data_IF_016698492087
#
_entry.id   IF_016698492087
#
_cell.length_a   1.000
_cell.length_b   1.000
_cell.length_c   1.000
_cell.angle_alpha   90.00
_cell.angle_beta   90.00
_cell.angle_gamma   90.00
#
_symmetry.space_group_name_H-M   'P 1'
#
loop_
_entity.id
_entity.type
_entity.pdbx_description
1 polymer ?
#
# COMPACT_ATOMS: atom_id res chain seq x y z
N UNK A 1 3.80 11.20 53.52
CA UNK A 1 3.69 12.20 53.43
C UNK A 1 4.17 13.16 52.07
N UNK A 2 5.13 12.84 52.42
CA UNK A 2 5.96 14.27 51.41
C UNK A 2 5.67 14.00 49.84
N UNK A 3 5.98 12.41 49.46
CA UNK A 3 5.97 12.28 48.08
C UNK A 3 4.04 12.53 47.69
N UNK A 4 3.15 12.16 48.42
CA UNK A 4 2.22 12.76 48.01
C UNK A 4 2.00 14.03 47.79
N UNK A 5 2.46 15.47 48.85
CA UNK A 5 2.98 16.39 48.54
C UNK A 5 3.47 16.93 46.98
N UNK A 6 4.10 16.15 46.69
CA UNK A 6 5.11 16.05 45.52
C UNK A 6 4.10 15.84 44.04
N UNK A 7 3.27 14.84 44.30
CA UNK A 7 2.90 14.69 43.27
C UNK A 7 1.45 15.54 43.15
N UNK A 8 1.20 16.42 44.22
CA UNK A 8 0.21 17.26 44.36
C UNK A 8 0.77 18.42 43.56
N UNK A 9 1.77 18.87 43.75
CA UNK A 9 2.40 19.98 43.32
C UNK A 9 2.86 19.69 41.46
N UNK A 10 3.24 18.73 41.55
CA UNK A 10 3.03 18.51 39.84
C UNK A 10 2.00 18.61 39.18
N UNK A 11 0.88 17.87 39.80
CA UNK A 11 -0.47 17.75 39.25
C UNK A 11 -1.08 19.31 38.75
N UNK A 12 -0.62 20.42 40.23
CA UNK A 12 -0.80 21.44 40.01
C UNK A 12 -0.35 22.24 38.86
N UNK A 13 0.98 21.82 38.41
CA UNK A 13 1.48 22.59 37.09
C UNK A 13 1.10 21.55 35.80
N UNK A 14 0.07 21.39 35.34
CA UNK A 14 -0.01 20.17 34.33
C UNK A 14 -0.33 21.13 33.43
N UNK A 15 -1.38 22.05 33.68
CA UNK A 15 -1.86 23.10 32.83
C UNK A 15 -0.47 24.02 31.96
N UNK A 16 0.05 24.26 32.92
CA UNK A 16 1.71 24.91 32.53
C UNK A 16 2.38 23.98 31.34
N UNK A 17 2.48 22.85 32.08
CA UNK A 17 3.52 21.63 31.15
C UNK A 17 3.02 21.69 29.68
N UNK A 18 1.39 21.44 29.82
CA UNK A 18 0.48 21.12 28.40
C UNK A 18 0.52 22.80 27.49
N UNK A 19 0.65 23.51 28.11
CA UNK A 19 0.76 24.84 27.30
C UNK A 19 2.08 25.18 27.00
N UNK A 20 3.42 24.72 27.67
CA UNK A 20 4.95 24.59 27.00
C UNK A 20 5.03 23.69 26.23
N UNK A 21 4.05 22.55 26.04
CA UNK A 21 4.01 21.33 25.09
C UNK A 21 3.85 22.08 23.47
N UNK A 22 2.10 22.71 24.13
CA UNK A 22 2.01 23.01 22.71
C UNK A 22 2.74 24.58 21.95
N UNK A 23 3.59 25.32 22.81
CA UNK A 23 4.30 26.18 22.49
C UNK A 23 5.69 25.57 21.43
N UNK A 24 5.95 24.73 22.25
CA UNK A 24 6.80 23.69 21.51
C UNK A 24 6.74 23.14 20.51
N UNK A 25 5.41 22.72 20.11
CA UNK A 25 4.98 22.14 18.67
C UNK A 25 4.57 23.72 18.08
N UNK A 26 4.29 24.49 18.20
CA UNK A 26 4.34 25.52 17.14
C UNK A 26 5.35 26.13 16.76
N UNK A 27 6.35 26.02 17.68
CA UNK A 27 7.89 26.55 16.79
C UNK A 27 8.13 25.74 16.36
N UNK A 28 8.35 24.64 16.37
CA UNK A 28 8.46 23.55 15.47
C UNK A 28 7.93 23.99 13.78
N UNK A 29 6.58 23.76 13.94
CA UNK A 29 6.04 23.57 13.03
C UNK A 29 6.16 24.61 12.49
N UNK A 30 6.36 26.13 12.87
CA UNK A 30 6.89 27.41 12.13
C UNK A 30 8.00 27.41 11.39
N UNK A 31 8.97 26.44 12.21
CA UNK A 31 10.43 26.47 11.55
C UNK A 31 10.51 25.60 10.42
N UNK A 32 9.66 24.89 10.84
CA UNK A 32 9.54 23.66 9.50
C UNK A 32 8.70 23.49 8.55
N UNK A 33 8.00 24.70 8.57
CA UNK A 33 6.26 25.24 7.99
C UNK A 33 6.99 24.74 6.73
N UNK A 34 7.90 25.43 5.58
CA UNK A 34 7.85 24.82 4.18
C UNK A 34 8.56 23.56 3.99
N UNK A 35 8.87 23.28 4.75
CA UNK A 35 9.29 21.68 4.46
C UNK A 35 7.93 20.85 4.91
N UNK A 36 7.10 21.06 5.44
CA UNK A 36 5.46 20.64 5.81
C UNK A 36 4.99 20.79 4.51
N UNK A 37 4.97 21.69 3.81
CA UNK A 37 4.49 22.04 2.62
C UNK A 37 4.66 21.28 1.34
N UNK A 38 6.41 21.19 1.30
CA UNK A 38 6.72 20.58 0.02
C UNK A 38 6.31 19.29 0.22
N UNK A 39 6.06 18.19 1.65
CA UNK A 39 6.05 17.09 1.96
C UNK A 39 4.87 16.83 1.59
N UNK A 40 3.79 17.33 2.46
CA UNK A 40 2.20 16.98 2.45
C UNK A 40 1.49 17.79 1.52
N UNK A 41 1.44 18.58 1.13
CA UNK A 41 0.98 19.61 0.01
C UNK A 41 1.40 19.09 -1.47
N UNK A 42 2.36 19.86 -1.88
CA UNK A 42 2.89 19.95 -3.27
C UNK A 42 3.30 18.17 -3.72
N UNK A 43 4.46 17.61 -2.78
CA UNK A 43 4.58 16.17 -2.67
C UNK A 43 5.87 16.72 -3.21
N UNK A 44 6.78 17.70 -3.54
CA UNK A 44 7.60 18.20 -4.11
C UNK A 44 8.91 16.86 -4.01
N UNK A 45 9.18 17.48 -2.50
CA UNK A 45 10.33 16.26 -2.22
C UNK A 45 10.15 14.88 -2.52
N UNK A 46 9.21 14.10 -3.01
CA UNK A 46 9.05 12.95 -3.51
C UNK A 46 9.45 12.93 -4.86
N UNK A 47 9.35 13.68 -6.09
CA UNK A 47 10.24 14.17 -7.54
C UNK A 47 10.94 15.16 -7.70
N UNK A 48 11.80 15.51 -6.44
CA UNK A 48 12.72 15.77 -6.61
C UNK A 48 14.62 15.05 -7.17
N UNK A 49 14.79 15.57 -8.35
CA UNK A 49 15.60 14.65 -9.36
C UNK A 49 16.89 14.42 -8.39
N UNK A 50 17.34 15.59 -7.64
CA UNK A 50 18.58 15.61 -7.18
C UNK A 50 19.35 14.55 -5.59
N UNK A 51 17.65 14.21 -4.89
CA UNK A 51 17.69 12.99 -4.07
C UNK A 51 18.90 13.22 -2.63
N UNK A 52 18.97 14.32 -2.32
CA UNK A 52 19.83 15.06 -1.56
C UNK A 52 19.02 14.88 0.37
N UNK A 53 17.95 15.09 -0.10
CA UNK A 53 17.11 14.71 0.88
C UNK A 53 15.79 14.05 0.51
N UNK A 54 15.61 12.84 1.10
CA UNK A 54 13.98 12.12 1.26
C UNK A 54 12.94 12.78 1.87
N UNK A 55 11.88 12.57 0.98
CA UNK A 55 10.69 13.05 1.73
C UNK A 55 10.31 12.59 3.03
N UNK A 56 9.59 13.27 3.72
CA UNK A 56 9.50 13.17 5.45
C UNK A 56 9.37 11.41 5.76
N UNK A 57 8.13 11.12 4.87
CA UNK A 57 7.64 9.95 5.17
C UNK A 57 7.87 8.92 4.09
N UNK A 58 8.42 9.36 3.37
CA UNK A 58 9.31 8.36 2.32
C UNK A 58 9.98 7.09 2.82
N UNK A 59 9.71 6.27 2.26
CA UNK A 59 10.06 4.60 3.31
C UNK A 59 11.17 4.16 2.78
N UNK A 60 11.78 4.30 1.50
CA UNK A 60 11.95 3.74 0.06
C UNK A 60 11.64 4.04 -1.03
N UNK A 61 12.76 2.94 -2.13
CA UNK A 61 12.20 2.97 -3.26
C UNK A 61 11.54 1.21 -3.41
N UNK A 62 10.51 1.27 -4.84
CA UNK A 62 9.80 0.27 -5.29
C UNK A 62 10.58 0.04 -6.80
N UNK A 63 11.40 -1.16 -7.24
CA UNK A 63 12.03 -1.21 -8.21
C UNK A 63 10.78 -2.65 -8.67
N UNK A 64 9.97 -1.90 -10.35
CA UNK A 64 9.29 -3.21 -10.53
C UNK A 64 8.68 -2.67 -12.02
N UNK A 65 9.07 -3.93 -13.14
CA UNK A 65 9.25 -3.84 -14.27
C UNK A 65 9.77 -2.48 -14.82
N UNK A 66 11.10 -2.49 -14.64
CA UNK A 66 12.23 -1.46 -14.81
C UNK A 66 11.65 -0.16 -14.60
N UNK A 67 10.81 -0.06 -13.42
CA UNK A 67 10.13 1.09 -13.18
C UNK A 67 11.07 1.23 -11.61
N UNK A 68 11.11 2.82 -11.38
CA UNK A 68 11.64 3.30 -9.88
C UNK A 68 10.09 3.80 -9.31
N UNK A 69 9.70 3.27 -8.15
CA UNK A 69 8.71 4.08 -7.81
C UNK A 69 9.22 4.44 -6.34
N UNK A 70 9.09 5.85 -5.97
CA UNK A 70 9.71 6.94 -5.30
C UNK A 70 8.59 6.73 -4.14
N UNK A 71 7.52 7.12 -4.68
CA UNK A 71 6.24 7.64 -3.73
C UNK A 71 6.13 6.00 -2.92
N UNK A 72 6.76 5.78 -2.12
CA UNK A 72 6.49 4.66 -1.33
C UNK A 72 6.46 4.93 0.31
N UNK A 73 5.36 4.40 0.81
CA UNK A 73 5.26 4.74 2.66
C UNK A 73 4.78 3.16 3.11
N UNK A 74 5.63 2.71 4.41
CA UNK A 74 5.50 1.93 5.30
C UNK A 74 3.86 1.86 5.58
N UNK A 75 3.24 1.16 5.91
CA UNK A 75 1.64 0.99 6.13
C UNK A 75 1.33 -0.45 7.74
N UNK A 76 1.34 0.04 8.61
CA UNK A 76 1.37 -0.29 9.86
C UNK A 76 -0.32 -0.94 10.02
N UNK A 77 -1.29 0.19 9.56
CA UNK A 77 -2.85 -0.41 9.63
C UNK A 77 -3.42 -0.68 8.09
N UNK A 78 -3.18 -1.58 7.45
CA UNK A 78 -3.76 -2.25 6.40
C UNK A 78 -5.03 -2.18 6.14
N UNK A 79 -6.07 -2.09 6.85
CA UNK A 79 -7.56 -1.93 6.82
C UNK A 79 -7.65 -0.86 6.96
N UNK A 80 -7.35 -0.07 7.72
CA UNK A 80 -7.56 1.67 7.65
C UNK A 80 -6.89 2.31 6.75
N UNK A 81 -5.90 2.23 6.18
CA UNK A 81 -5.06 2.57 4.77
C UNK A 81 -6.03 2.70 3.90
N UNK A 82 -6.34 1.09 3.79
CA UNK A 82 -6.99 0.79 2.48
C UNK A 82 -8.82 1.87 2.56
N UNK A 83 -9.44 1.72 3.61
CA UNK A 83 -10.16 2.88 3.50
C UNK A 83 -10.27 4.14 2.79
N UNK A 84 -9.15 4.84 3.38
CA UNK A 84 -8.93 6.10 2.70
C UNK A 84 -8.38 5.96 1.39
N UNK A 85 -7.24 4.82 1.22
CA UNK A 85 -6.82 4.93 -0.49
C UNK A 85 -8.52 4.78 -1.46
N UNK A 86 -8.93 3.63 -1.40
CA UNK A 86 -9.97 4.28 -2.44
C UNK A 86 -11.03 5.21 -2.54
N UNK A 87 -10.78 6.40 -2.06
CA UNK A 87 -11.12 7.66 -2.17
C UNK A 87 -10.13 9.16 -2.69
N UNK A 88 -8.67 8.32 -2.90
CA UNK A 88 -7.67 9.30 -3.24
C UNK A 88 -7.12 9.42 -4.52
N UNK A 89 -8.05 8.46 -5.73
CA UNK A 89 -7.95 9.10 -6.78
C UNK A 89 -6.81 8.11 -7.31
N UNK A 90 -5.69 7.80 -6.70
CA UNK A 90 -4.45 7.52 -7.19
C UNK A 90 -4.18 6.12 -7.48
N UNK A 91 -3.76 5.32 -8.27
CA UNK A 91 -3.14 4.13 -8.64
C UNK A 91 -1.95 3.69 -7.60
N UNK A 92 -2.50 2.79 -6.77
CA UNK A 92 -1.65 2.19 -5.98
C UNK A 92 -1.66 1.00 -5.56
N UNK A 93 -0.17 0.78 -4.94
CA UNK A 93 0.24 -0.72 -5.27
C UNK A 93 0.30 -1.02 -3.84
N UNK A 94 -0.18 -2.04 -2.86
CA UNK A 94 0.35 -2.74 -1.11
C UNK A 94 1.11 -3.72 -1.94
N UNK A 95 2.56 -4.08 -0.91
CA UNK A 95 3.23 -5.09 -1.24
C UNK A 95 3.24 -5.64 0.13
N UNK A 96 3.64 -7.28 0.14
CA UNK A 96 4.06 -7.52 1.65
C UNK A 96 5.30 -7.90 1.18
N UNK A 97 6.04 -6.75 2.08
CA UNK A 97 7.73 -7.58 2.12
C UNK A 97 8.86 -8.32 2.81
N UNK A 98 9.55 -9.30 2.29
CA UNK A 98 10.37 -10.05 3.15
C UNK A 98 11.64 -10.64 2.82
N UNK A 99 12.40 -9.77 4.03
CA UNK A 99 13.93 -10.38 3.55
C UNK A 99 14.61 -11.70 3.63
N UNK A 100 15.75 -12.13 3.48
CA UNK A 100 16.62 -13.40 4.07
C UNK A 100 17.03 -12.91 5.08
N UNK A 101 17.50 -11.87 5.38
CA UNK A 101 18.32 -11.56 6.83
C UNK A 101 17.67 -11.71 7.84
N UNK A 102 16.20 -11.47 7.71
CA UNK A 102 15.53 -11.17 9.18
C UNK A 102 13.94 -11.53 9.22
N UNK A 103 13.41 -12.66 9.85
CA UNK A 103 11.97 -13.03 10.16
C UNK A 103 10.86 -11.34 10.18
N UNK A 104 11.58 -10.68 9.55
CA UNK A 104 11.17 -9.17 9.85
C UNK A 104 10.01 -9.76 8.62
N UNK A 105 8.54 -8.75 8.63
CA UNK A 105 7.79 -8.70 7.57
C UNK A 105 7.13 -7.16 7.77
N UNK A 106 7.36 -6.64 6.32
CA UNK A 106 7.15 -4.78 6.08
C UNK A 106 5.77 -5.01 4.93
N UNK A 107 4.93 -4.03 4.89
CA UNK A 107 4.18 -4.18 4.20
C UNK A 107 4.19 -2.39 3.89
N UNK A 108 4.15 -2.42 2.95
CA UNK A 108 4.12 -0.76 1.86
C UNK A 108 3.14 -0.73 0.81
N UNK A 109 3.13 0.52 0.62
CA UNK A 109 2.01 1.22 -0.66
C UNK A 109 3.28 1.88 -0.88
N UNK A 110 2.97 1.65 -2.22
CA UNK A 110 3.70 2.73 -3.62
C UNK A 110 2.45 3.26 -4.30
N UNK A 111 2.62 4.96 -4.70
CA UNK A 111 1.67 5.45 -5.74
C UNK A 111 2.63 5.28 -6.63
N UNK A 112 2.32 5.02 -8.10
CA UNK A 112 2.12 4.36 -9.74
C UNK A 112 1.11 6.01 -9.97
N UNK A 113 2.17 7.02 -10.30
CA UNK A 113 2.21 7.78 -11.31
C UNK A 113 2.42 8.13 -12.92
N UNK A 114 3.03 7.87 -13.23
CA UNK A 114 3.28 6.98 -14.88
C UNK A 114 3.54 5.90 -15.06
N UNK A 115 3.02 5.84 -16.48
CA UNK A 115 3.21 4.09 -17.33
C UNK A 115 2.59 3.54 -17.39
N UNK A 116 2.68 2.58 -17.99
CA UNK A 116 1.61 1.35 -18.11
C UNK A 116 1.35 0.59 -16.84
N UNK A 117 0.38 0.80 -16.53
CA UNK A 117 -0.38 0.33 -15.13
C UNK A 117 -1.17 -1.09 -15.61
N UNK A 118 -0.90 -1.59 -16.48
CA UNK A 118 -1.74 -3.21 -17.11
C UNK A 118 -1.20 -4.20 -16.60
N UNK A 119 -0.05 -3.98 -16.26
CA UNK A 119 0.71 -5.65 -15.71
C UNK A 119 1.01 -5.23 -14.26
N UNK A 120 0.36 -4.05 -13.67
CA UNK A 120 0.35 -4.27 -12.25
C UNK A 120 -0.83 -4.98 -11.39
N UNK A 121 -0.58 -6.47 -11.18
CA UNK A 121 -1.47 -7.11 -10.93
C UNK A 121 -0.86 -8.17 -9.07
N UNK A 122 -2.13 -8.35 -9.08
CA UNK A 122 -1.67 -9.04 -7.40
C UNK A 122 -0.85 -10.30 -7.67
N UNK A 123 0.19 -11.11 -6.83
CA UNK A 123 1.08 -11.30 -6.50
C UNK A 123 2.87 -11.28 -7.67
N UNK A 124 1.99 -10.46 -8.49
CA UNK A 124 3.38 -9.57 -9.19
C UNK A 124 4.96 -9.10 -8.20
N UNK A 125 5.87 -10.10 -8.54
CA UNK A 125 7.40 -9.92 -7.48
C UNK A 125 7.78 -8.51 -7.46
N UNK A 126 8.49 -7.86 -7.05
CA UNK A 126 9.06 -6.49 -7.25
C UNK A 126 10.49 -6.53 -6.10
N UNK A 127 11.15 -5.85 -6.45
CA UNK A 127 12.66 -5.09 -5.05
C UNK A 127 12.34 -4.28 -4.34
N UNK A 128 11.67 -4.29 -3.08
CA UNK A 128 11.98 -2.76 -2.15
C UNK A 128 13.34 -2.76 -1.67
N UNK A 129 13.51 -1.55 -1.70
CA UNK A 129 14.70 -0.83 -0.75
C UNK A 129 14.52 0.00 -0.08
N UNK A 130 14.91 -0.10 1.03
CA UNK A 130 14.48 1.11 2.21
C UNK A 130 15.81 1.92 2.16
N UNK A 131 15.29 2.84 3.40
CA UNK A 131 16.54 4.17 2.84
C UNK A 131 17.99 3.75 4.13
N UNK A 132 17.81 2.88 4.56
CA UNK A 132 19.08 2.09 5.24
C UNK A 132 20.03 1.33 3.90
N UNK A 133 18.96 1.21 2.62
CA UNK A 133 19.70 0.05 1.54
C UNK A 133 19.45 -1.15 1.59
N UNK A 134 18.93 -2.04 2.53
CA UNK A 134 18.52 -2.88 2.84
C UNK A 134 17.63 -3.34 1.98
N UNK A 135 18.04 -4.91 1.04
CA UNK A 135 16.93 -5.25 -0.24
C UNK A 135 15.43 -6.14 0.65
N UNK A 136 14.56 -5.84 0.06
CA UNK A 136 13.56 -6.86 0.17
C UNK A 136 12.82 -7.64 -0.89
N UNK A 137 12.59 -9.05 -0.73
CA UNK A 137 11.65 -9.30 -2.00
C UNK A 137 10.22 -8.61 -1.53
N UNK A 138 9.66 -8.02 -2.12
CA UNK A 138 8.23 -7.53 -2.33
C UNK A 138 7.46 -8.17 -3.71
N UNK A 139 5.85 -8.59 -3.15
CA UNK A 139 4.97 -9.51 -3.52
C UNK A 139 3.52 -8.27 -3.45
N UNK A 140 3.03 -7.89 -4.91
CA UNK A 140 1.96 -7.04 -5.11
C UNK A 140 0.93 -8.41 -4.05
N UNK A 141 0.10 -7.36 -3.03
CA UNK A 141 -0.84 -7.94 -2.50
C UNK A 141 -2.59 -7.50 -2.80
N UNK A 142 -2.20 -6.28 -3.33
CA UNK A 142 -3.18 -5.57 -3.56
C UNK A 142 -3.57 -4.15 -4.70
N UNK A 143 -4.22 -3.78 -5.32
CA UNK A 143 -3.93 -2.73 -6.52
C UNK A 143 -5.23 -2.06 -5.77
N UNK A 144 -5.32 -0.78 -6.27
CA UNK A 144 -6.39 0.56 -6.01
C UNK A 144 -6.52 1.21 -7.74
N UNK A 145 -7.02 0.38 -8.64
CA UNK A 145 -6.64 0.74 -9.80
C UNK A 145 -7.64 2.09 -10.17
N UNK A 146 -7.25 3.07 -10.22
CA UNK A 146 -7.43 4.22 -10.69
C UNK A 146 -6.22 4.63 -11.72
N UNK A 147 -7.34 5.52 -12.89
CA UNK A 147 -6.53 5.56 -14.09
C UNK A 147 -5.82 7.08 -13.71
N UNK A 148 -4.32 6.62 -14.25
CA UNK A 148 -2.82 7.82 -14.04
C UNK A 148 -2.89 8.82 -15.36
N UNK A 149 -3.78 8.40 -16.12
CA UNK A 149 -3.44 9.17 -17.72
C UNK A 149 -4.91 9.83 -18.24
N UNK A 150 -5.22 10.48 -18.82
CA UNK A 150 -6.93 11.04 -19.19
C UNK A 150 -7.06 9.46 -20.40
N UNK A 151 -5.82 9.11 -21.01
CA UNK A 151 -5.85 7.70 -22.24
C UNK A 151 -6.55 7.01 -21.63
N UNK A 152 -6.05 6.58 -20.06
CA UNK A 152 -6.22 5.13 -19.15
C UNK A 152 -7.60 5.58 -18.67
N UNK A 153 -7.87 6.86 -18.63
CA UNK A 153 -9.68 7.04 -17.72
C UNK A 153 -10.59 6.69 -19.25
N UNK A 154 -10.14 7.16 -20.23
CA UNK A 154 -11.09 7.15 -21.50
C UNK A 154 -11.11 6.00 -21.52
N UNK A 155 -10.28 4.57 -21.52
CA UNK A 155 -10.58 3.70 -21.80
C UNK A 155 -10.54 2.61 -20.49
N UNK A 156 -10.86 3.21 -19.38
CA UNK A 156 -10.90 2.77 -18.50
C UNK A 156 -12.85 1.36 -17.81
N UNK A 157 -13.76 2.21 -18.66
CA UNK A 157 -14.80 1.53 -18.78
C UNK A 157 -14.73 -0.01 -19.84
N UNK A 158 -14.30 0.35 -21.06
CA UNK A 158 -14.17 -0.67 -22.00
C UNK A 158 -12.82 -1.95 -21.29
N UNK A 159 -12.44 -1.19 -20.28
CA UNK A 159 -11.49 -2.63 -19.72
C UNK A 159 -12.17 -3.25 -18.53
N UNK A 160 -12.88 -2.35 -17.99
CA UNK A 160 -14.13 -2.89 -16.93
C UNK A 160 -14.70 -4.15 -17.60
N UNK A 161 -15.60 -3.55 -18.85
CA UNK A 161 -16.21 -4.71 -19.69
C UNK A 161 -15.73 -6.00 -19.70
N UNK A 162 -14.34 -5.55 -20.21
CA UNK A 162 -13.60 -6.84 -20.70
C UNK A 162 -13.50 -8.11 -19.98
N UNK A 163 -12.76 -7.32 -18.90
CA UNK A 163 -13.12 -8.22 -17.34
C UNK A 163 -14.11 -8.57 -16.82
N UNK A 164 -14.94 -8.08 -16.58
CA UNK A 164 -16.34 -8.86 -16.04
C UNK A 164 -16.63 -9.97 -17.31
N UNK A 165 -16.76 -9.68 -18.58
CA UNK A 165 -16.96 -10.41 -19.63
C UNK A 165 -15.94 -12.08 -19.82
N UNK A 166 -14.46 -11.99 -19.31
CA UNK A 166 -14.07 -12.51 -18.97
C UNK A 166 -14.16 -13.46 -17.33
N UNK A 167 -14.17 -12.65 -16.54
CA UNK A 167 -14.49 -13.33 -15.36
C UNK A 167 -16.08 -14.33 -15.49
N UNK A 168 -16.74 -13.82 -16.44
CA UNK A 168 -18.49 -14.02 -16.68
C UNK A 168 -17.83 -15.61 -17.34
N UNK A 169 -17.26 -15.95 -18.28
CA UNK A 169 -16.48 -16.86 -19.24
C UNK A 169 -15.76 -17.71 -18.55
N UNK A 170 -14.79 -17.55 -17.62
CA UNK A 170 -14.07 -17.92 -16.63
C UNK A 170 -14.89 -19.09 -15.74
N UNK A 171 -15.67 -18.29 -15.01
CA UNK A 171 -16.86 -19.04 -14.18
C UNK A 171 -17.62 -20.08 -14.99
N UNK A 172 -18.21 -19.58 -16.19
CA UNK A 172 -19.07 -20.78 -16.83
C UNK A 172 -18.29 -21.67 -17.21
N UNK A 173 -16.69 -21.51 -17.58
CA UNK A 173 -15.93 -22.64 -18.15
C UNK A 173 -15.89 -23.74 -16.26
N UNK A 174 -16.06 -22.77 -15.68
CA UNK A 174 -15.67 -23.65 -14.14
C UNK A 174 -16.54 -24.35 -13.82
N UNK A 175 -17.59 -23.70 -13.80
CA UNK A 175 -18.56 -24.37 -13.80
C UNK A 175 -19.23 -25.86 -14.27
N UNK A 176 -19.02 -25.58 -15.72
CA UNK A 176 -18.87 -26.90 -16.70
C UNK A 176 -18.06 -27.80 -16.05
N UNK A 177 -16.82 -27.46 -15.97
CA UNK A 177 -15.53 -27.97 -15.50
C UNK A 177 -15.98 -29.25 -13.99
N UNK A 178 -16.73 -28.47 -13.18
CA UNK A 178 -16.99 -28.78 -11.74
C UNK A 178 -18.02 -29.84 -12.18
N UNK A 179 -19.25 -29.71 -12.94
CA UNK A 179 -20.70 -30.58 -13.86
C UNK A 179 -20.09 -32.06 -14.06
N UNK A 180 -18.87 -31.57 -14.86
CA UNK A 180 -18.09 -32.79 -15.75
C UNK A 180 -17.59 -33.79 -15.08
N UNK A 181 -17.03 -33.05 -14.08
CA UNK A 181 -16.27 -33.97 -12.75
C UNK A 181 -17.25 -34.75 -11.79
N UNK A 182 -18.03 -34.46 -11.55
CA UNK A 182 -19.43 -34.46 -11.02
C UNK A 182 -20.35 -35.89 -11.43
N UNK A 183 -19.87 -35.35 -12.92
CA UNK A 183 -20.96 -36.66 -13.83
C UNK A 183 -20.36 -37.88 -13.79
N UNK A 184 -18.55 -37.58 -14.28
CA UNK A 184 -18.03 -38.15 -14.10
C UNK A 184 -17.47 -39.49 -13.11
N UNK A 185 -17.37 -38.97 -11.67
CA UNK A 185 -17.42 -39.29 -10.46
C UNK A 185 -18.63 -40.34 -10.15
N UNK A 186 -20.11 -39.67 -10.47
CA UNK A 186 -20.89 -40.01 -10.21
C UNK A 186 -21.11 -42.13 -11.22
N UNK A 187 -20.72 -41.19 -12.49
CA UNK A 187 -20.70 -42.97 -13.34
C UNK A 187 -19.41 -43.64 -12.69
N UNK A 188 -18.36 -43.61 -12.09
CA UNK A 188 -17.62 -44.13 -11.86
C UNK A 188 -18.06 -44.60 -10.53
N UNK A 189 -18.73 -44.57 -9.58
CA UNK A 189 -19.40 -45.01 -8.41
C UNK A 189 -20.23 -45.78 -9.04
N UNK A 190 -21.06 -45.56 -10.03
CA UNK A 190 -21.99 -46.85 -9.93
C UNK A 190 -21.73 -48.17 -10.94
N UNK A 191 -20.58 -48.01 -11.45
CA UNK A 191 -20.05 -48.61 -12.31
C UNK A 191 -19.65 -50.33 -11.15
N UNK A 192 -20.87 -51.88 -11.38
CA UNK A 192 -20.95 -52.94 -10.36
C UNK A 192 -19.18 -53.31 -10.73
N UNK A 193 -18.96 -53.67 -9.69
CA UNK A 193 -17.56 -54.32 -9.41
C UNK A 193 -18.15 -55.48 -9.52
N UNK A 194 -17.93 -56.09 -10.95
CA UNK A 194 -17.35 -57.26 -11.73
C UNK A 194 -16.41 -57.99 -11.53
N UNK A 195 -15.90 -58.78 -10.43
CA UNK A 195 -15.53 -59.49 -10.22
C UNK A 195 -15.64 -60.78 -10.61
#
# INVERSE_FOLDING_TARGET
AALLDLVAQDAALAEEAANIDMVDKFLHIYRDFARLLRNFVTLNDFYAKDNVVAAIFQSGRLIIDQRECRFCMKVTDMAKHNASAATSGMFLIYCDCTTKTSAEKLNIVAAVTVGDIGNLIVGKNAVYYDNAGTEWDAVITKVVDNPISVAQAFWSPYRRMAKAIENLISKNAADKDAKMMADANAKINAAPATL
#
